data_IF_727864359639
#
_entry.id   IF_727864359639
#
_cell.length_a   1.000
_cell.length_b   1.000
_cell.length_c   1.000
_cell.angle_alpha   90.00
_cell.angle_beta   90.00
_cell.angle_gamma   90.00
#
_symmetry.space_group_name_H-M   'P 1'
#
loop_
_entity.id
_entity.type
_entity.pdbx_description
1 polymer ?
#
# COMPACT_ATOMS: atom_id res chain seq x y z
N UNK A 1 37.35 -37.32 19.51
CA UNK A 1 36.43 -36.63 18.69
C UNK A 1 35.52 -36.69 18.32
N UNK A 2 35.00 -38.32 17.52
CA UNK A 2 33.75 -38.42 16.32
C UNK A 2 32.69 -38.38 17.37
N UNK A 3 32.67 -38.36 18.88
CA UNK A 3 31.10 -38.11 19.36
C UNK A 3 30.82 -36.74 20.01
N UNK A 4 31.98 -35.54 19.90
CA UNK A 4 32.02 -34.18 20.52
C UNK A 4 31.49 -33.86 19.27
N UNK A 5 31.49 -34.60 17.98
CA UNK A 5 31.04 -33.42 16.56
C UNK A 5 29.87 -33.90 16.56
N UNK A 6 29.09 -35.18 16.96
CA UNK A 6 28.34 -35.77 16.57
C UNK A 6 27.08 -34.92 17.88
N UNK A 7 27.63 -34.58 18.72
CA UNK A 7 26.81 -33.69 19.83
C UNK A 7 26.55 -32.21 19.43
N UNK A 8 27.39 -32.04 18.83
CA UNK A 8 27.13 -30.35 18.00
C UNK A 8 26.42 -30.46 16.89
N UNK A 9 26.07 -31.40 16.03
CA UNK A 9 25.38 -31.45 14.47
C UNK A 9 23.90 -31.85 15.39
N UNK A 10 23.86 -32.37 16.40
CA UNK A 10 22.13 -32.69 16.80
C UNK A 10 21.96 -31.65 17.83
N UNK A 11 22.91 -30.99 18.35
CA UNK A 11 22.19 -29.48 19.01
C UNK A 11 21.94 -28.35 18.17
N UNK A 12 22.37 -28.13 16.75
CA UNK A 12 22.24 -27.32 16.15
C UNK A 12 21.10 -27.72 15.38
N UNK A 13 20.86 -29.06 15.01
CA UNK A 13 19.22 -29.18 14.99
C UNK A 13 17.93 -29.03 15.27
N UNK A 14 18.22 -28.77 16.64
CA UNK A 14 17.68 -28.73 17.97
C UNK A 14 16.95 -26.96 18.10
N UNK A 15 17.75 -26.28 17.17
CA UNK A 15 17.62 -24.93 17.78
C UNK A 15 16.75 -24.43 16.35
N UNK A 16 15.91 -24.90 15.58
CA UNK A 16 15.40 -24.36 14.09
C UNK A 16 14.28 -23.59 14.90
N UNK A 17 14.48 -21.82 14.83
CA UNK A 17 13.51 -21.44 15.69
C UNK A 17 11.77 -22.05 14.29
N UNK A 18 10.90 -22.63 15.15
CA UNK A 18 9.73 -22.46 14.46
C UNK A 18 9.84 -20.87 14.32
N UNK A 19 9.61 -20.80 13.13
CA UNK A 19 9.10 -19.36 12.88
C UNK A 19 7.54 -20.00 12.19
N UNK A 20 6.51 -19.72 13.54
CA UNK A 20 5.68 -19.86 12.78
C UNK A 20 4.91 -18.42 11.99
N UNK A 21 5.16 -18.56 10.98
CA UNK A 21 4.51 -16.99 10.68
C UNK A 21 2.68 -16.95 10.48
N UNK A 22 2.64 -16.08 11.72
CA UNK A 22 1.43 -16.10 12.10
C UNK A 22 0.64 -15.55 10.86
N UNK A 23 -0.38 -16.14 10.62
CA UNK A 23 -0.94 -16.16 9.25
C UNK A 23 -2.20 -14.82 9.44
N UNK A 24 -0.97 -13.50 9.33
CA UNK A 24 -1.73 -12.32 9.45
C UNK A 24 -2.51 -11.73 8.10
N UNK A 25 -2.49 -12.54 7.08
CA UNK A 25 -2.79 -11.81 5.82
C UNK A 25 -3.75 -11.41 5.79
N UNK A 26 -4.09 -10.40 5.24
CA UNK A 26 -5.69 -9.43 5.28
C UNK A 26 -6.30 -10.30 4.53
N UNK A 27 -7.82 -10.70 5.36
CA UNK A 27 -8.93 -11.61 5.08
C UNK A 27 -9.59 -10.43 3.95
N UNK A 28 -9.62 -8.87 3.66
CA UNK A 28 -10.27 -8.76 3.06
C UNK A 28 -9.27 -6.76 2.83
N UNK A 29 -9.58 -6.72 1.36
CA UNK A 29 -8.54 -5.12 0.97
C UNK A 29 -9.95 -4.59 0.33
N UNK A 30 -9.99 -3.38 0.66
CA UNK A 30 -10.72 -2.03 0.17
C UNK A 30 -9.96 -1.09 -0.12
N UNK A 31 -10.34 -0.44 -1.89
CA UNK A 31 -9.54 0.48 -1.83
C UNK A 31 -10.58 1.75 -1.81
N UNK A 32 -10.67 3.18 -1.37
CA UNK A 32 -11.86 3.93 -1.48
C UNK A 32 -11.12 4.69 -1.91
N UNK A 33 -11.45 5.04 -3.09
CA UNK A 33 -11.13 6.58 -3.53
C UNK A 33 -12.10 7.83 -4.20
N UNK A 34 -11.62 9.17 -3.34
CA UNK A 34 -12.91 9.71 -3.58
C UNK A 34 -12.02 11.16 -4.32
N UNK A 35 -12.39 11.22 -5.37
CA UNK A 35 -12.38 12.63 -6.55
C UNK A 35 -12.15 13.90 -5.54
N UNK A 36 -11.66 14.69 -6.51
CA UNK A 36 -11.32 16.27 -5.81
C UNK A 36 -11.33 16.22 -4.27
N UNK A 37 -10.77 15.33 -3.38
CA UNK A 37 -10.79 15.44 -2.33
C UNK A 37 -9.55 16.40 -1.96
N UNK A 38 -9.24 17.23 -1.36
CA UNK A 38 -7.76 18.08 -1.31
C UNK A 38 -7.30 17.59 0.22
N UNK A 39 -6.45 17.65 0.29
CA UNK A 39 -5.94 17.26 2.06
C UNK A 39 -6.06 18.63 2.94
N UNK A 40 -6.16 19.53 2.58
CA UNK A 40 -6.50 21.26 3.31
C UNK A 40 -8.12 20.93 3.72
N UNK A 41 -8.68 20.04 3.14
CA UNK A 41 -9.93 20.00 3.25
C UNK A 41 -10.06 19.00 5.02
N UNK A 42 -9.51 18.12 4.78
CA UNK A 42 -9.10 17.31 5.40
C UNK A 42 -8.95 18.09 6.89
N UNK A 43 -8.17 18.66 7.07
CA UNK A 43 -7.84 19.84 8.20
C UNK A 43 -8.29 20.44 8.66
N UNK A 44 -8.69 21.01 7.79
CA UNK A 44 -9.77 22.35 7.86
C UNK A 44 -11.17 21.96 8.61
N UNK A 45 -11.32 20.97 8.21
CA UNK A 45 -12.91 19.93 8.21
C UNK A 45 -12.47 19.12 9.63
N UNK A 46 -11.38 18.52 9.87
CA UNK A 46 -11.07 17.97 11.17
C UNK A 46 -11.80 17.70 12.32
N UNK A 47 -12.09 19.45 12.79
CA UNK A 47 -13.13 19.15 14.15
C UNK A 47 -14.51 18.56 13.56
N UNK A 48 -14.78 18.52 12.48
CA UNK A 48 -16.47 18.43 12.12
C UNK A 48 -16.29 16.67 11.81
N UNK A 49 -15.48 16.12 11.91
CA UNK A 49 -15.16 14.67 11.46
C UNK A 49 -15.45 13.71 13.61
N UNK A 50 -16.72 12.70 13.13
CA UNK A 50 -16.58 12.05 14.20
C UNK A 50 -15.26 10.99 14.66
N UNK A 51 -15.33 10.81 15.85
CA UNK A 51 -14.29 9.54 16.35
C UNK A 51 -14.33 8.60 15.41
N UNK A 52 -14.84 7.86 14.63
CA UNK A 52 -15.08 7.11 13.53
C UNK A 52 -14.52 7.82 12.15
N UNK A 53 -14.52 7.18 10.56
CA UNK A 53 -13.79 7.51 9.62
C UNK A 53 -12.46 7.76 9.79
N UNK A 54 -12.52 9.38 8.63
CA UNK A 54 -11.32 9.58 8.88
C UNK A 54 -10.39 9.71 9.88
N UNK A 55 -10.84 10.18 10.88
CA UNK A 55 -9.89 10.29 12.63
C UNK A 55 -9.39 8.76 12.74
N UNK A 56 -10.26 7.91 12.47
CA UNK A 56 -10.01 6.64 12.92
C UNK A 56 -8.78 5.96 11.72
N UNK A 57 -8.55 6.19 10.61
CA UNK A 57 -7.86 5.96 9.59
C UNK A 57 -6.18 6.66 9.93
N UNK A 58 -6.72 8.04 10.03
CA UNK A 58 -5.83 8.59 10.54
C UNK A 58 -4.66 8.37 12.08
N UNK A 59 -5.23 7.63 12.78
CA UNK A 59 -4.96 7.69 14.19
C UNK A 59 -4.31 5.91 13.79
N UNK A 60 -5.21 4.99 13.33
CA UNK A 60 -5.35 3.64 13.08
C UNK A 60 -4.12 3.18 11.83
N UNK A 61 -4.06 4.05 10.57
CA UNK A 61 -3.25 3.90 9.69
C UNK A 61 -1.89 4.48 9.58
N UNK A 62 -1.73 4.93 8.19
CA UNK A 62 -0.65 5.16 8.00
C UNK A 62 -1.40 6.58 7.08
N UNK A 63 -0.65 7.62 7.19
CA UNK A 63 -1.08 9.13 6.43
C UNK A 63 0.03 9.24 5.78
N UNK A 64 -0.26 9.48 4.32
CA UNK A 64 0.95 9.92 3.04
C UNK A 64 0.76 11.65 2.72
N UNK A 65 1.19 12.21 3.26
CA UNK A 65 0.65 13.77 2.89
C UNK A 65 1.44 14.42 1.82
N UNK A 66 2.09 13.57 1.23
CA UNK A 66 2.98 14.23 -0.02
C UNK A 66 3.24 13.05 -1.53
N UNK A 67 1.60 12.47 -1.69
CA UNK A 67 1.89 11.71 -2.85
C UNK A 67 1.93 12.46 -4.10
N UNK A 68 2.76 12.02 -4.84
CA UNK A 68 3.66 12.74 -6.00
C UNK A 68 3.47 11.97 -7.29
N UNK A 69 2.93 11.55 -8.72
CA UNK A 69 2.93 10.88 -9.51
C UNK A 69 4.45 11.82 -10.45
N UNK A 70 4.87 10.67 -10.60
CA UNK A 70 6.36 10.87 -11.38
C UNK A 70 5.55 10.93 -12.72
N UNK A 71 4.98 11.60 -13.81
CA UNK A 71 4.32 11.44 -15.09
C UNK A 71 3.54 12.92 -14.72
N UNK A 72 3.86 13.08 -16.95
CA UNK A 72 2.58 14.68 -16.99
C UNK A 72 1.28 14.02 -17.58
N UNK A 73 0.31 15.15 -16.86
CA UNK A 73 -1.17 14.86 -17.82
C UNK A 73 -1.69 13.89 -16.57
N UNK A 74 -1.95 14.58 -15.45
CA UNK A 74 -2.29 13.88 -13.89
C UNK A 74 -3.81 14.56 -14.29
N UNK A 75 -4.26 13.24 -14.80
CA UNK A 75 -6.13 13.34 -14.55
C UNK A 75 -6.70 11.95 -13.66
N UNK A 76 -8.14 12.31 -13.85
CA UNK A 76 -8.90 10.96 -13.01
C UNK A 76 -8.07 9.66 -13.33
N UNK A 77 -8.53 9.61 -15.07
CA UNK A 77 -8.32 7.91 -15.54
C UNK A 77 -6.98 7.46 -15.08
N UNK A 78 -6.00 8.02 -15.38
CA UNK A 78 -4.72 8.35 -15.31
C UNK A 78 -4.24 8.12 -14.11
N UNK A 79 -4.58 8.64 -12.90
CA UNK A 79 -4.38 8.68 -11.83
C UNK A 79 -4.93 7.46 -11.15
N UNK A 80 -6.35 7.41 -11.40
CA UNK A 80 -6.69 5.99 -10.81
C UNK A 80 -6.56 4.75 -11.47
N UNK A 81 -6.52 4.63 -12.30
CA UNK A 81 -5.14 3.17 -13.34
C UNK A 81 -4.29 3.30 -12.53
N UNK A 82 -3.25 4.02 -12.77
CA UNK A 82 -1.87 4.04 -11.93
C UNK A 82 -1.76 3.53 -10.08
N UNK A 83 -3.05 3.72 -9.24
CA UNK A 83 -3.17 3.66 -8.29
C UNK A 83 -3.51 2.45 -7.80
N UNK A 84 -4.31 2.10 -8.39
CA UNK A 84 -5.06 0.16 -8.95
C UNK A 84 -4.16 -0.69 -9.44
N UNK A 85 -3.05 -0.31 -10.14
CA UNK A 85 -2.31 -0.71 -11.00
C UNK A 85 -0.59 -0.68 -10.42
N UNK A 86 0.02 0.21 -9.95
CA UNK A 86 0.90 0.12 -9.15
C UNK A 86 2.05 0.84 -10.40
N UNK A 87 1.43 0.90 -11.59
CA UNK A 87 2.29 1.05 -12.48
C UNK A 87 1.96 2.34 -13.16
N UNK A 88 2.65 3.01 -14.50
CA UNK A 88 2.57 4.26 -14.88
C UNK A 88 1.68 4.47 -16.20
N UNK A 89 1.44 5.06 -16.71
CA UNK A 89 0.40 5.34 -17.84
C UNK A 89 1.00 4.98 -19.07
N UNK A 90 2.72 4.98 -18.89
CA UNK A 90 3.34 4.01 -19.80
C UNK A 90 2.93 2.55 -20.23
N UNK A 91 2.76 2.26 -18.95
CA UNK A 91 2.71 0.59 -18.76
C UNK A 91 1.09 0.07 -19.09
N UNK A 92 0.31 0.55 -18.18
CA UNK A 92 -1.04 0.36 -17.89
C UNK A 92 -1.92 1.22 -19.01
N UNK A 93 -1.61 1.87 -20.00
CA UNK A 93 -1.93 2.33 -21.53
C UNK A 93 -3.38 3.26 -21.37
N UNK A 94 -3.83 3.90 -20.18
CA UNK A 94 -4.36 5.10 -20.06
C UNK A 94 -3.59 6.18 -19.63
N UNK A 95 -3.48 7.06 -20.71
CA UNK A 95 -2.55 8.48 -20.46
C UNK A 95 -3.40 9.60 -20.14
N UNK A 96 -4.95 9.69 -20.11
CA UNK A 96 -5.97 9.83 -20.07
C UNK A 96 -7.09 9.85 -20.25
N UNK A 97 -7.97 10.53 -20.04
CA UNK A 97 -9.98 10.90 -19.97
C UNK A 97 -10.28 10.59 -21.57
N UNK A 98 -9.33 11.64 -22.11
CA UNK A 98 -9.60 11.56 -23.52
C UNK A 98 -8.32 11.38 -24.32
N UNK A 99 -7.74 10.37 -25.43
CA UNK A 99 -6.68 10.58 -26.11
C UNK A 99 -6.80 10.17 -27.41
N UNK A 100 -5.45 10.65 -28.65
CA UNK A 100 -6.31 10.24 -29.69
C UNK A 100 -5.11 8.81 -30.10
N UNK A 101 -6.33 8.14 -30.62
CA UNK A 101 -5.46 6.79 -30.90
C UNK A 101 -4.82 6.73 -32.34
N UNK A 102 -3.73 6.56 -32.67
CA UNK A 102 -2.72 6.78 -34.17
C UNK A 102 -2.61 5.49 -34.44
N UNK A 103 -3.09 4.85 -33.79
CA UNK A 103 -2.86 3.22 -34.45
C UNK A 103 -3.83 2.80 -35.79
#
# INVERSE_FOLDING_TARGET
MKNKVLATILFSLLVVPLVQSADNSPRLVGGITVDQLRTDYLEALQHLFGEKGFKRLMREGVVCENLVFDFPNIDKASATATLYTGTTPFFHGIPSERFFNTA
#
